data_IF_283499946503
#
_entry.id   IF_283499946503
#
_cell.length_a   1.000
_cell.length_b   1.000
_cell.length_c   1.000
_cell.angle_alpha   90.00
_cell.angle_beta   90.00
_cell.angle_gamma   90.00
#
_symmetry.space_group_name_H-M   'P 1'
#
loop_
_entity.id
_entity.type
_entity.pdbx_description
1 polymer ?
#
# COMPACT_ATOMS: atom_id res chain seq x y z
N UNK A 1 -17.09 -43.47 -23.29
CA UNK A 1 -16.40 -42.00 -22.35
C UNK A 1 -16.66 -41.05 -22.72
N UNK A 2 -17.02 -40.02 -22.88
CA UNK A 2 -17.42 -38.70 -23.22
C UNK A 2 -15.39 -38.05 -23.24
N UNK A 3 -15.42 -37.78 -24.31
CA UNK A 3 -14.13 -36.74 -23.63
C UNK A 3 -14.66 -35.36 -23.79
N UNK A 4 -14.04 -34.95 -22.71
CA UNK A 4 -14.44 -33.19 -22.60
C UNK A 4 -13.44 -32.38 -23.09
N UNK A 5 -14.01 -31.85 -24.12
CA UNK A 5 -12.74 -30.67 -24.41
C UNK A 5 -12.72 -29.68 -23.49
N UNK A 6 -11.34 -28.92 -23.61
CA UNK A 6 -10.89 -27.72 -22.93
C UNK A 6 -11.70 -26.89 -23.19
N UNK A 7 -12.51 -25.66 -23.07
CA UNK A 7 -12.78 -24.95 -23.75
C UNK A 7 -11.80 -23.66 -23.42
N UNK A 8 -10.86 -23.46 -22.27
CA UNK A 8 -10.59 -22.58 -21.78
C UNK A 8 -9.49 -22.00 -22.65
N UNK A 9 -8.83 -20.15 -22.85
CA UNK A 9 -7.82 -20.37 -23.60
C UNK A 9 -6.76 -20.59 -23.24
N UNK A 10 -5.55 -20.50 -23.64
CA UNK A 10 -4.52 -20.72 -23.45
C UNK A 10 -4.17 -19.48 -22.63
N UNK A 11 -3.91 -19.41 -21.57
CA UNK A 11 -3.54 -18.05 -20.23
C UNK A 11 -2.14 -18.15 -20.12
N UNK A 12 -2.01 -17.09 -21.11
CA UNK A 12 -0.22 -16.60 -20.90
C UNK A 12 0.21 -16.20 -19.43
N UNK A 13 1.33 -16.58 -18.69
CA UNK A 13 1.54 -16.22 -17.41
C UNK A 13 2.49 -15.18 -17.69
N UNK A 14 2.75 -14.32 -18.73
CA UNK A 14 3.88 -13.36 -19.07
C UNK A 14 3.10 -12.20 -18.45
N UNK A 15 4.28 -11.75 -18.31
CA UNK A 15 4.70 -10.21 -17.21
C UNK A 15 3.94 -10.12 -15.47
N UNK A 16 5.47 -9.95 -15.23
CA UNK A 16 5.52 -9.88 -13.64
C UNK A 16 4.70 -8.58 -13.59
N UNK A 17 3.32 -8.19 -13.64
CA UNK A 17 2.45 -7.31 -13.18
C UNK A 17 2.51 -6.96 -12.10
N UNK A 18 2.90 -5.68 -11.36
CA UNK A 18 3.36 -5.82 -9.66
C UNK A 18 1.98 -5.36 -9.37
N UNK A 19 1.58 -6.23 -8.57
CA UNK A 19 0.40 -5.35 -7.84
C UNK A 19 1.04 -4.20 -6.88
N UNK A 20 -0.25 -3.46 -6.27
CA UNK A 20 0.03 -2.35 -5.59
C UNK A 20 0.45 -2.66 -4.29
N UNK A 21 -0.43 -3.74 -3.84
CA UNK A 21 0.17 -4.15 -2.66
C UNK A 21 1.70 -4.64 -2.60
N UNK A 22 2.47 -5.17 -3.69
CA UNK A 22 3.81 -5.60 -3.51
C UNK A 22 4.88 -4.10 -3.18
N UNK A 23 4.67 -3.38 -4.01
CA UNK A 23 4.89 -1.61 -3.81
C UNK A 23 4.52 -1.17 -2.89
N UNK A 24 3.65 -1.31 -2.27
CA UNK A 24 3.47 -0.66 -0.19
C UNK A 24 4.13 -1.84 0.15
N UNK A 25 4.09 -2.90 -0.11
CA UNK A 25 5.19 -3.69 1.32
C UNK A 25 6.65 -3.39 0.51
N UNK A 26 7.61 -2.98 -0.20
CA UNK A 26 8.62 -2.63 -0.69
C UNK A 26 8.70 -1.25 0.63
N UNK A 27 7.82 -0.22 0.13
CA UNK A 27 7.82 0.67 1.15
C UNK A 27 7.91 0.84 2.45
N UNK A 28 6.95 0.05 2.63
CA UNK A 28 7.01 -0.43 4.42
C UNK A 28 8.01 -1.05 5.04
N UNK A 29 9.07 -1.92 4.16
CA UNK A 29 10.13 -2.04 4.49
C UNK A 29 11.70 -1.05 4.50
N UNK A 30 11.69 -0.34 3.17
CA UNK A 30 12.43 1.48 3.65
C UNK A 30 11.73 2.14 5.10
N UNK A 31 11.01 2.08 5.03
CA UNK A 31 10.38 3.16 6.31
C UNK A 31 11.35 2.18 7.46
N UNK A 32 10.99 0.88 7.88
CA UNK A 32 12.12 0.65 8.61
C UNK A 32 13.32 0.84 8.49
N UNK A 33 13.87 0.83 7.55
CA UNK A 33 15.20 0.67 7.78
C UNK A 33 15.59 2.30 7.44
N UNK A 34 15.15 3.32 7.16
CA UNK A 34 15.80 4.45 7.39
C UNK A 34 15.30 4.90 8.93
N UNK A 35 14.50 4.72 9.45
CA UNK A 35 13.84 4.55 10.69
C UNK A 35 14.27 3.79 11.90
N UNK A 36 15.84 3.52 11.18
CA UNK A 36 16.14 2.35 12.20
C UNK A 36 15.28 1.51 12.86
N UNK A 37 14.26 1.36 12.23
CA UNK A 37 12.90 0.53 13.06
C UNK A 37 12.49 0.87 14.24
N UNK A 38 12.77 2.53 14.40
CA UNK A 38 11.70 3.20 14.92
C UNK A 38 10.66 3.40 14.55
N UNK A 39 10.32 3.26 13.57
CA UNK A 39 9.47 3.25 12.83
C UNK A 39 9.18 2.13 12.18
N UNK A 40 7.63 0.92 11.97
CA UNK A 40 7.35 0.11 10.89
C UNK A 40 6.39 0.77 9.66
N UNK A 41 6.38 0.61 8.70
CA UNK A 41 4.92 0.46 7.71
C UNK A 41 4.57 -1.15 7.94
N UNK A 42 3.16 -1.35 7.72
CA UNK A 42 2.36 -2.14 7.76
C UNK A 42 1.30 -1.94 6.97
N UNK A 43 1.09 -3.08 5.66
CA UNK A 43 0.03 -3.15 4.83
C UNK A 43 -0.89 -4.34 5.12
N UNK A 44 -2.06 -3.71 5.58
CA UNK A 44 -3.41 -4.57 4.94
C UNK A 44 -4.31 -4.79 4.59
N UNK A 45 -4.68 -6.23 3.81
CA UNK A 45 -5.26 -5.90 2.92
C UNK A 45 -6.99 -6.84 3.48
N UNK A 46 -8.28 -5.79 3.17
CA UNK A 46 -9.43 -6.63 3.64
C UNK A 46 -10.28 -6.33 2.03
N UNK A 47 -11.27 -6.96 1.85
CA UNK A 47 -12.26 -7.21 0.78
C UNK A 47 -13.43 -7.17 0.89
N UNK A 48 -14.60 -6.27 0.59
CA UNK A 48 -15.32 -5.59 0.75
C UNK A 48 -16.18 -5.76 -0.79
N UNK A 49 -17.46 -6.52 -1.40
CA UNK A 49 -18.23 -6.28 -2.15
C UNK A 49 -17.22 -5.93 -3.46
N UNK A 50 -16.21 -7.11 -3.80
CA UNK A 50 -15.58 -7.15 -5.14
C UNK A 50 -14.59 -5.95 -5.48
N UNK A 51 -14.55 -5.43 -3.93
CA UNK A 51 -13.43 -4.55 -4.11
C UNK A 51 -12.29 -4.86 -2.92
N UNK A 52 -10.60 -4.65 -3.13
CA UNK A 52 -9.82 -4.77 -2.18
C UNK A 52 -9.65 -3.35 -1.76
N UNK A 53 -8.84 -3.69 -0.78
CA UNK A 53 -8.79 -2.67 0.35
C UNK A 53 -7.15 -2.97 0.33
N UNK A 54 -6.41 -1.84 0.42
CA UNK A 54 -5.04 -1.98 0.71
C UNK A 54 -4.33 -0.61 1.57
N UNK A 55 -4.26 -0.88 2.66
CA UNK A 55 -3.98 0.04 3.63
C UNK A 55 -2.79 0.27 4.24
N UNK A 56 -2.07 1.94 4.28
CA UNK A 56 -0.79 1.59 4.79
C UNK A 56 -1.09 2.55 5.84
N UNK A 57 -0.05 1.98 6.95
CA UNK A 57 0.00 2.17 8.09
C UNK A 57 1.48 2.15 8.72
N UNK A 58 1.57 3.53 9.37
CA UNK A 58 3.10 3.73 9.92
C UNK A 58 2.92 3.46 11.68
N UNK A 59 3.28 2.50 12.02
CA UNK A 59 2.99 2.02 12.90
C UNK A 59 4.73 2.29 13.78
N UNK A 60 4.20 2.77 15.45
CA UNK A 60 5.51 3.05 16.51
C UNK A 60 5.34 2.15 17.46
N UNK A 61 6.25 0.92 17.46
CA UNK A 61 5.83 -0.37 18.32
C UNK A 61 6.70 0.43 19.63
N UNK A 62 7.09 1.33 20.08
CA UNK A 62 7.40 1.93 21.36
C UNK A 62 6.50 2.54 22.39
N UNK A 63 5.22 2.92 21.30
CA UNK A 63 3.83 3.24 21.50
C UNK A 63 2.76 2.26 21.65
N UNK A 64 3.41 1.19 22.10
CA UNK A 64 2.39 0.11 22.15
C UNK A 64 1.44 -0.17 20.80
N UNK A 65 2.90 -0.32 20.13
CA UNK A 65 2.69 -0.74 18.65
C UNK A 65 1.11 0.40 18.19
N UNK A 66 1.37 1.50 18.22
CA UNK A 66 0.34 2.77 18.25
C UNK A 66 0.48 2.49 16.27
N UNK A 67 -0.82 2.66 15.88
CA UNK A 67 -0.99 2.36 14.27
C UNK A 67 -1.67 3.88 13.68
N UNK A 68 -1.00 4.63 13.18
CA UNK A 68 -1.65 5.19 11.92
C UNK A 68 -1.65 5.23 10.83
N UNK A 69 -3.02 5.11 9.95
CA UNK A 69 -3.54 4.78 8.76
C UNK A 69 -2.95 6.01 7.48
N UNK A 70 -2.11 5.98 6.68
CA UNK A 70 -1.49 7.05 6.06
C UNK A 70 -2.51 7.46 5.01
N UNK A 71 -2.83 6.48 4.54
CA UNK A 71 -3.77 6.27 2.81
C UNK A 71 -4.39 4.86 3.00
N UNK A 72 -5.20 4.79 2.17
CA UNK A 72 -5.52 3.54 1.45
C UNK A 72 -5.68 3.10 0.00
N UNK A 73 -5.13 2.18 -0.63
CA UNK A 73 -5.29 1.77 -2.15
C UNK A 73 -6.95 1.33 -2.32
N UNK A 74 -7.93 0.90 -3.43
CA UNK A 74 -8.72 0.67 -3.92
C UNK A 74 -8.52 -0.06 -5.40
N UNK A 75 -8.90 -1.42 -5.62
CA UNK A 75 -8.98 -1.67 -6.73
C UNK A 75 -10.06 -3.06 -6.48
N UNK A 76 -10.53 -3.29 -7.70
CA UNK A 76 -11.20 -4.99 -7.87
C UNK A 76 -10.63 -5.78 -7.95
N UNK A 77 -10.81 -6.77 -8.86
CA UNK A 77 -9.71 -7.99 -9.05
C UNK A 77 -8.49 -7.81 -9.88
N UNK A 78 -9.13 -6.62 -10.85
CA UNK A 78 -8.11 -6.09 -11.35
C UNK A 78 -7.20 -4.87 -11.19
N UNK A 79 -5.58 -5.49 -11.33
CA UNK A 79 -4.72 -4.49 -10.56
C UNK A 79 -4.84 -2.91 -10.60
N UNK A 80 -5.24 -2.35 -12.08
CA UNK A 80 -5.11 -1.13 -12.33
C UNK A 80 -6.25 -0.93 -13.36
N UNK A 81 -7.07 0.00 -13.63
CA UNK A 81 -6.87 1.03 -12.95
C UNK A 81 -7.33 1.18 -11.06
N UNK A 82 -6.30 1.65 -10.57
CA UNK A 82 -7.48 2.24 -9.34
C UNK A 82 -7.26 3.11 -8.74
N UNK A 83 -7.01 3.69 -7.32
CA UNK A 83 -7.68 4.58 -6.57
C UNK A 83 -7.11 4.61 -5.28
N UNK A 84 -6.44 6.06 -5.09
CA UNK A 84 -5.95 6.34 -3.88
C UNK A 84 -6.50 7.13 -2.72
N UNK A 85 -6.77 6.47 -1.20
CA UNK A 85 -7.53 7.86 -0.36
C UNK A 85 -6.79 8.61 0.08
N UNK A 86 -6.56 9.57 0.30
CA UNK A 86 -5.44 10.37 0.91
C UNK A 86 -5.81 11.69 1.41
N UNK A 87 -6.15 11.69 2.78
CA UNK A 87 -6.56 13.32 3.14
C UNK A 87 -7.94 13.62 3.02
N UNK A 88 -8.56 12.52 2.84
CA UNK A 88 -9.98 12.91 2.03
C UNK A 88 -9.58 12.84 0.58
N UNK A 89 -8.93 13.02 -0.11
CA UNK A 89 -9.29 12.97 -1.79
C UNK A 89 -8.94 12.13 -2.14
N UNK A 90 -9.38 11.42 -3.33
CA UNK A 90 -9.74 9.79 -4.08
C UNK A 90 -8.75 10.86 -5.05
N UNK A 91 -7.71 10.15 -5.18
CA UNK A 91 -6.86 9.87 -6.44
C UNK A 91 -7.02 8.74 -7.65
N UNK A 92 -7.09 9.32 -8.55
CA UNK A 92 -6.98 7.85 -10.31
C UNK A 92 -5.68 7.16 -9.99
N UNK A 93 -5.32 6.17 -10.57
CA UNK A 93 -3.65 5.63 -10.53
C UNK A 93 -4.16 4.62 -12.27
N UNK A 94 -3.65 5.23 -13.19
CA UNK A 94 -3.90 4.38 -14.67
C UNK A 94 -3.20 3.40 -14.78
N UNK A 95 -1.99 3.19 -14.05
CA UNK A 95 -1.08 1.95 -14.02
C UNK A 95 -0.08 2.23 -12.59
N UNK A 96 1.07 1.01 -12.83
CA UNK A 96 2.13 1.37 -11.90
C UNK A 96 3.10 2.43 -12.10
N UNK A 97 3.70 2.96 -13.02
CA UNK A 97 4.10 4.38 -12.87
C UNK A 97 3.15 5.65 -12.31
N UNK A 98 2.30 5.65 -12.61
CA UNK A 98 1.03 6.97 -11.63
C UNK A 98 1.49 6.30 -10.55
N UNK A 99 1.25 5.07 -9.81
CA UNK A 99 1.17 4.80 -8.51
C UNK A 99 2.94 5.44 -7.83
N UNK A 100 3.59 4.98 -8.43
CA UNK A 100 4.81 5.90 -7.75
C UNK A 100 4.93 6.78 -7.80
N UNK A 101 4.40 7.35 -8.76
CA UNK A 101 4.79 9.31 -8.89
C UNK A 101 3.66 9.90 -7.79
N UNK A 102 2.37 9.14 -7.58
CA UNK A 102 1.75 9.65 -6.51
C UNK A 102 2.38 9.16 -5.24
N UNK A 103 2.83 8.00 -4.96
CA UNK A 103 2.90 7.40 -3.77
C UNK A 103 4.53 8.25 -3.05
N UNK A 104 5.32 8.82 -4.23
CA UNK A 104 6.51 9.65 -4.11
C UNK A 104 5.91 10.99 -3.76
N UNK A 105 4.94 11.49 -3.72
CA UNK A 105 4.23 13.02 -3.72
C UNK A 105 3.55 12.93 -2.30
N UNK A 106 2.98 11.55 -1.74
CA UNK A 106 2.31 11.43 -0.83
C UNK A 106 3.33 11.44 0.29
N UNK A 107 4.37 10.48 0.53
CA UNK A 107 5.31 10.19 1.64
C UNK A 107 6.17 11.68 1.38
N UNK A 108 6.31 12.27 0.56
CA UNK A 108 7.23 13.79 0.84
C UNK A 108 6.33 14.74 1.05
N UNK A 109 5.36 14.28 1.26
CA UNK A 109 4.39 15.35 1.64
C UNK A 109 4.38 15.55 2.99
N UNK A 110 4.40 17.47 3.61
CA UNK A 110 4.47 17.92 4.76
C UNK A 110 3.41 17.33 5.85
N UNK A 111 2.64 16.69 5.70
CA UNK A 111 1.30 16.60 6.55
C UNK A 111 2.49 15.09 7.08
N UNK A 112 2.33 14.02 6.20
CA UNK A 112 3.65 12.76 6.07
C UNK A 112 4.72 12.84 6.60
N UNK A 113 5.91 14.10 6.84
CA UNK A 113 6.74 14.35 7.50
C UNK A 113 6.72 15.20 8.61
N UNK A 114 5.42 15.59 9.05
CA UNK A 114 4.85 16.13 10.56
C UNK A 114 4.79 14.49 11.52
N UNK A 115 3.73 13.58 10.55
CA UNK A 115 3.50 12.50 11.25
C UNK A 115 4.60 11.94 12.13
N UNK A 116 5.42 11.28 10.66
CA UNK A 116 6.72 10.62 10.70
C UNK A 116 7.43 11.50 12.21
N UNK A 117 8.05 12.23 11.99
CA UNK A 117 8.24 13.05 13.35
C UNK A 117 8.05 13.27 14.43
N UNK A 118 6.67 13.51 14.37
CA UNK A 118 6.00 13.64 16.21
C UNK A 118 5.97 11.78 16.53
N UNK A 119 5.92 10.82 15.67
CA UNK A 119 5.77 9.53 15.76
C UNK A 119 7.35 9.27 16.65
N UNK A 120 8.14 9.92 15.76
CA UNK A 120 10.14 9.38 16.21
C UNK A 120 9.77 10.27 17.88
N UNK A 121 9.32 11.31 17.66
CA UNK A 121 9.63 12.34 19.06
C UNK A 121 8.76 11.39 20.28
N UNK A 122 7.85 11.01 20.28
CA UNK A 122 6.94 10.39 21.16
C UNK A 122 7.91 9.66 21.09
N UNK A 123 7.85 8.26 20.14
CA UNK A 123 9.01 7.04 20.90
C UNK A 123 10.45 6.94 21.53
N UNK A 124 11.01 8.34 21.22
CA UNK A 124 11.97 8.79 22.44
C UNK A 124 11.76 9.02 23.85
N UNK A 125 10.38 9.34 24.33
CA UNK A 125 10.46 9.78 25.60
C UNK A 125 9.97 8.81 25.97
N UNK A 126 9.99 7.21 25.93
CA UNK A 126 9.82 5.87 26.32
C UNK A 126 10.70 5.19 26.33
#
# INVERSE_FOLDING_TARGET
>A
MTNTENLWPDIIMEEEIRSPKIILKEQANFLGEITKNILAGEVDTSSFNNTIFNSFSIVAPLLNNYKYKLFEIRHTMVLYPCSIEFEGITIKILNEKDLVDVLKSIFNNDTTKKVIQSLIAQSKEV
#
